data_IF_558549199234
#
_entry.id   IF_558549199234
#
_cell.length_a   1.000
_cell.length_b   1.000
_cell.length_c   1.000
_cell.angle_alpha   90.00
_cell.angle_beta   90.00
_cell.angle_gamma   90.00
#
_symmetry.space_group_name_H-M   'P 1'
#
loop_
_entity.id
_entity.type
_entity.pdbx_description
1 polymer ?
#
# COMPACT_ATOMS: atom_id res chain seq x y z
N UNK A 1 10.68 52.94 9.45
CA UNK A 1 9.49 52.39 9.20
C UNK A 1 10.06 51.13 8.86
N UNK A 2 10.27 49.62 9.86
CA UNK A 2 10.59 48.01 9.43
C UNK A 2 9.68 47.54 9.35
N UNK A 3 9.42 47.23 8.20
CA UNK A 3 8.39 46.56 7.99
C UNK A 3 8.57 44.14 8.37
N UNK A 4 8.06 44.20 9.80
CA UNK A 4 8.21 42.82 10.24
C UNK A 4 7.51 41.97 9.48
N UNK A 5 8.49 40.97 8.13
CA UNK A 5 8.21 40.27 7.37
C UNK A 5 7.63 39.34 8.56
N UNK A 6 7.08 38.42 8.74
CA UNK A 6 6.07 37.22 9.57
C UNK A 6 6.39 36.21 8.32
N UNK A 7 7.34 35.49 8.33
CA UNK A 7 7.75 34.45 7.61
C UNK A 7 6.24 33.17 8.94
N UNK A 8 5.22 33.00 8.83
CA UNK A 8 4.35 31.97 8.94
C UNK A 8 5.33 30.78 8.81
N UNK A 9 5.87 30.55 9.65
CA UNK A 9 6.29 28.88 9.72
C UNK A 9 5.47 27.78 9.85
N UNK A 10 4.20 27.48 8.92
CA UNK A 10 3.48 26.33 9.10
C UNK A 10 4.24 25.23 9.94
N UNK A 11 4.26 24.99 10.97
CA UNK A 11 4.96 23.81 11.76
C UNK A 11 3.62 23.52 10.74
N UNK A 12 4.56 22.26 9.96
CA UNK A 12 3.03 21.01 9.67
C UNK A 12 2.83 20.26 10.71
N UNK A 13 1.43 20.73 10.46
CA UNK A 13 0.48 20.06 11.57
C UNK A 13 0.88 18.23 11.82
N UNK A 14 0.98 18.02 13.21
CA UNK A 14 1.24 16.11 13.00
C UNK A 14 -0.11 15.80 12.60
N UNK A 15 0.33 14.28 12.08
CA UNK A 15 -0.59 13.79 12.01
C UNK A 15 -1.89 13.26 13.46
N UNK A 16 -0.98 12.92 14.48
CA UNK A 16 -1.88 13.35 15.81
C UNK A 16 -2.57 14.14 16.30
N UNK A 17 -2.57 15.51 15.68
CA UNK A 17 -3.01 16.45 16.14
C UNK A 17 -4.27 16.62 14.90
N UNK A 18 -3.99 15.99 13.77
CA UNK A 18 -4.92 15.95 12.71
C UNK A 18 -6.45 15.01 13.23
N UNK A 19 -5.48 14.29 13.52
CA UNK A 19 -6.86 12.62 13.45
C UNK A 19 -7.65 13.34 14.89
N UNK A 20 -7.08 14.13 16.25
CA UNK A 20 -7.96 14.73 17.12
C UNK A 20 -9.49 15.78 16.74
N UNK A 21 -8.70 16.36 15.92
CA UNK A 21 -9.55 17.27 14.81
C UNK A 21 -10.69 16.26 14.07
N UNK A 22 -10.48 15.30 13.62
CA UNK A 22 -10.97 14.56 13.26
C UNK A 22 -12.17 13.82 13.59
N UNK A 23 -11.94 13.56 15.13
CA UNK A 23 -12.41 12.57 16.00
C UNK A 23 -13.62 13.83 16.47
N UNK A 24 -13.45 14.92 16.89
CA UNK A 24 -14.53 16.52 17.23
C UNK A 24 -15.16 16.95 15.73
N UNK A 25 -15.06 16.05 14.49
CA UNK A 25 -15.71 16.40 13.56
C UNK A 25 -15.11 17.25 11.94
N UNK A 26 -14.33 17.49 12.36
CA UNK A 26 -13.41 18.64 11.72
C UNK A 26 -13.26 17.64 10.23
N UNK A 27 -14.15 17.65 9.27
CA UNK A 27 -13.63 17.19 8.12
C UNK A 27 -12.55 17.95 7.27
N UNK A 28 -11.82 18.84 7.39
CA UNK A 28 -11.05 19.79 6.95
C UNK A 28 -9.29 19.49 7.57
N UNK A 29 -9.07 18.61 8.30
CA UNK A 29 -8.04 18.26 9.28
C UNK A 29 -8.21 16.66 8.42
N UNK A 30 -9.81 15.94 7.87
CA UNK A 30 -9.16 14.32 7.25
C UNK A 30 -9.27 14.78 5.50
N UNK A 31 -9.18 16.07 5.24
CA UNK A 31 -8.73 16.28 3.59
C UNK A 31 -7.11 16.35 3.70
N UNK A 32 -6.93 16.95 4.29
CA UNK A 32 -5.32 17.02 4.85
C UNK A 32 -4.75 15.41 5.33
N UNK A 33 -4.88 14.80 6.27
CA UNK A 33 -4.79 13.29 6.51
C UNK A 33 -4.67 12.57 4.65
N UNK A 34 -5.75 12.37 4.25
CA UNK A 34 -6.14 12.10 2.82
C UNK A 34 -4.90 12.35 1.97
N UNK A 35 -4.83 13.81 1.73
CA UNK A 35 -3.69 14.24 0.66
C UNK A 35 -2.53 14.47 1.30
N UNK A 36 -2.06 13.65 2.46
CA UNK A 36 -0.75 13.40 3.14
C UNK A 36 -0.26 11.78 2.64
N UNK A 37 -1.19 10.91 2.72
CA UNK A 37 -1.37 9.50 2.83
C UNK A 37 -1.62 8.80 1.63
N UNK A 38 -2.53 9.31 0.53
CA UNK A 38 -3.17 9.24 -0.73
C UNK A 38 -1.80 8.67 -1.23
N UNK A 39 -0.99 9.27 -1.57
CA UNK A 39 0.01 8.14 -2.80
C UNK A 39 0.64 7.10 -2.30
N UNK A 40 1.07 6.94 -0.73
CA UNK A 40 1.42 5.75 -0.51
C UNK A 40 0.44 4.77 0.05
N UNK A 41 -0.69 4.89 0.49
CA UNK A 41 -1.44 3.80 0.31
C UNK A 41 -2.31 3.29 -0.93
N UNK A 42 -2.22 4.31 -2.45
CA UNK A 42 -2.60 4.12 -3.39
C UNK A 42 -0.80 2.87 -3.89
N UNK A 43 0.30 3.50 -3.77
CA UNK A 43 1.22 2.74 -4.21
C UNK A 43 1.15 1.49 -3.51
N UNK A 44 1.29 0.96 -1.94
CA UNK A 44 0.69 0.00 -1.58
C UNK A 44 -0.47 -0.94 -2.24
N UNK A 45 -1.71 -0.22 -2.11
CA UNK A 45 -2.44 -1.30 -2.97
C UNK A 45 -2.46 -1.08 -4.52
N UNK A 46 -1.36 -0.71 -5.19
CA UNK A 46 -0.89 -0.90 -6.75
C UNK A 46 0.07 -2.29 -6.42
N UNK A 47 1.12 -2.72 -5.31
CA UNK A 47 1.56 -3.73 -5.91
C UNK A 47 0.93 -5.07 -5.34
N UNK A 48 -0.62 -4.83 -4.41
CA UNK A 48 -1.08 -5.95 -3.95
C UNK A 48 -2.65 -6.25 -4.60
N UNK A 49 -2.88 -5.44 -5.44
CA UNK A 49 -4.09 -5.49 -6.03
C UNK A 49 -4.30 -5.05 -7.80
N UNK A 50 -5.13 -5.57 -8.89
CA UNK A 50 -5.30 -5.30 -9.93
C UNK A 50 -5.41 -3.62 -10.36
N UNK A 51 -5.14 -3.46 -11.47
CA UNK A 51 -4.98 -1.59 -11.54
C UNK A 51 -6.43 -0.84 -11.64
N UNK A 52 -7.23 -1.60 -12.29
CA UNK A 52 -8.79 -1.09 -12.70
C UNK A 52 -9.36 -1.03 -11.51
N UNK A 53 -8.69 -1.71 -10.08
CA UNK A 53 -10.02 -1.96 -9.21
C UNK A 53 -9.17 -0.34 -8.07
N UNK A 54 -8.11 0.47 -8.46
CA UNK A 54 -7.14 0.69 -7.81
C UNK A 54 -7.79 2.09 -6.93
N UNK A 55 -8.78 2.91 -7.66
CA UNK A 55 -8.90 4.11 -7.71
C UNK A 55 -10.63 3.47 -6.34
N UNK A 56 -11.48 2.50 -6.31
CA UNK A 56 -12.32 1.46 -5.87
C UNK A 56 -11.57 1.30 -4.15
N UNK A 57 -10.59 1.10 -4.65
CA UNK A 57 -10.05 0.37 -2.87
C UNK A 57 -9.32 1.36 -2.18
N UNK A 58 -8.53 3.03 -3.07
CA UNK A 58 -8.13 3.49 -1.97
C UNK A 58 -9.40 4.36 -1.38
N UNK A 59 -10.52 4.83 -1.89
CA UNK A 59 -11.67 5.36 -1.68
C UNK A 59 -12.22 4.42 -0.65
N UNK A 60 -12.44 3.36 -0.34
CA UNK A 60 -12.73 1.92 0.67
C UNK A 60 -11.67 2.03 1.54
N UNK A 61 -10.56 2.93 1.64
CA UNK A 61 -9.32 2.11 2.98
C UNK A 61 -9.80 3.81 3.40
N UNK A 62 -10.10 4.91 2.56
CA UNK A 62 -10.23 5.88 3.18
C UNK A 62 -11.61 6.35 4.09
N UNK A 63 -12.59 5.62 3.37
CA UNK A 63 -13.90 5.12 3.84
C UNK A 63 -13.63 4.60 4.89
N UNK A 64 -13.22 3.41 5.24
CA UNK A 64 -12.84 2.59 6.21
C UNK A 64 -12.25 3.31 7.45
N UNK A 65 -11.06 4.13 7.18
CA UNK A 65 -10.68 5.14 7.83
C UNK A 65 -11.24 6.09 8.71
N UNK A 66 -12.27 6.49 7.55
CA UNK A 66 -12.98 7.61 8.65
C UNK A 66 -13.84 6.93 9.45
N UNK A 67 -14.82 6.09 9.05
CA UNK A 67 -15.63 5.44 9.79
C UNK A 67 -14.81 4.67 11.49
N UNK A 68 -13.69 4.97 10.93
CA UNK A 68 -12.65 4.00 12.15
C UNK A 68 -12.33 5.06 12.96
N UNK A 69 -12.03 6.44 13.05
CA UNK A 69 -11.21 7.62 13.44
C UNK A 69 -11.78 7.21 14.83
N UNK A 70 -13.00 7.39 15.32
CA UNK A 70 -13.79 7.33 16.68
C UNK A 70 -13.16 6.63 17.50
N UNK A 71 -12.66 5.28 17.18
CA UNK A 71 -12.48 3.91 17.74
C UNK A 71 -10.75 4.12 18.11
N UNK A 72 -10.03 4.92 16.94
CA UNK A 72 -8.58 4.76 17.07
C UNK A 72 -8.03 5.74 18.33
N UNK A 73 -7.31 3.99 19.02
CA UNK A 73 -6.99 4.18 20.45
C UNK A 73 -5.76 5.25 20.55
N UNK A 74 -4.56 5.39 19.30
CA UNK A 74 -3.38 6.13 18.95
C UNK A 74 -2.10 4.85 19.64
N UNK A 75 -2.54 4.13 19.78
CA UNK A 75 -1.49 2.86 20.65
C UNK A 75 -0.38 2.92 19.36
N UNK A 76 -0.57 3.39 18.12
CA UNK A 76 0.81 3.04 17.19
C UNK A 76 0.28 4.24 16.33
N UNK A 77 1.12 4.41 15.42
CA UNK A 77 1.48 5.35 14.34
C UNK A 77 -0.07 5.78 13.29
N UNK A 78 -1.09 6.60 13.59
CA UNK A 78 -1.95 7.23 12.19
C UNK A 78 -1.35 6.46 11.02
N UNK A 79 -0.51 6.33 10.82
CA UNK A 79 0.35 6.02 9.54
C UNK A 79 0.25 3.99 9.36
N UNK A 80 0.66 3.46 10.81
CA UNK A 80 0.76 2.17 10.60
C UNK A 80 -0.99 1.74 10.92
N UNK A 81 -1.77 2.21 11.57
CA UNK A 81 -3.14 1.91 11.40
C UNK A 81 -3.85 1.93 9.92
N UNK A 82 -3.32 2.99 9.48
CA UNK A 82 -4.06 3.20 8.26
C UNK A 82 -3.55 1.73 7.19
N UNK A 83 -2.52 1.78 7.42
CA UNK A 83 -1.67 0.56 5.99
C UNK A 83 -1.83 -0.93 6.50
N UNK A 84 -2.68 -0.91 7.98
CA UNK A 84 -3.09 -2.33 8.25
C UNK A 84 -4.64 -2.00 7.04
N UNK A 85 -5.27 -0.97 7.47
CA UNK A 85 -6.64 -0.65 6.91
C UNK A 85 -6.58 -1.10 5.44
N UNK A 86 -5.69 -0.27 4.53
CA UNK A 86 -5.27 -0.71 2.93
C UNK A 86 -4.99 -2.28 3.14
N UNK A 87 -3.82 -2.86 3.57
CA UNK A 87 -3.74 -3.78 3.80
C UNK A 87 -4.82 -5.35 3.85
N UNK A 88 -6.02 -4.84 4.79
CA UNK A 88 -6.89 -5.51 4.92
C UNK A 88 -8.14 -5.31 3.70
N UNK A 89 -8.23 -4.33 3.23
CA UNK A 89 -8.57 -3.84 2.05
C UNK A 89 -8.30 -5.31 0.70
N UNK A 90 -7.35 -4.88 0.78
CA UNK A 90 -6.49 -5.44 -0.44
C UNK A 90 -6.39 -7.15 0.02
N UNK A 91 -6.72 -7.65 1.02
CA UNK A 91 -6.56 -9.00 1.49
C UNK A 91 -8.02 -9.75 1.13
N UNK A 92 -9.12 -8.98 1.85
CA UNK A 92 -10.70 -8.96 1.24
C UNK A 92 -10.76 -8.95 0.05
N UNK A 93 -10.49 -7.90 -0.50
CA UNK A 93 -11.09 -7.78 -2.09
C UNK A 93 -9.98 -9.14 -3.13
N UNK A 94 -9.04 -9.84 -2.38
CA UNK A 94 -8.23 -10.98 -3.19
C UNK A 94 -9.19 -12.26 -2.65
N UNK A 95 -9.33 -12.19 -1.52
CA UNK A 95 -10.55 -13.06 -1.11
C UNK A 95 -11.74 -13.95 -1.65
N UNK A 96 -12.19 -12.41 -2.10
CA UNK A 96 -13.69 -12.04 -2.53
C UNK A 96 -13.56 -12.32 -4.02
N UNK A 97 -12.19 -12.00 -4.61
CA UNK A 97 -11.88 -11.95 -6.26
C UNK A 97 -11.85 -14.09 -6.66
N UNK A 98 -11.25 -14.49 -5.48
CA UNK A 98 -10.76 -16.04 -5.55
C UNK A 98 -12.33 -16.46 -5.36
N UNK A 99 -12.63 -16.06 -4.83
CA UNK A 99 -14.75 -17.13 -4.59
C UNK A 99 -15.70 -16.62 -5.79
N UNK A 100 -15.18 -15.51 -6.51
CA UNK A 100 -15.53 -15.07 -7.57
C UNK A 100 -15.16 -16.00 -8.72
N UNK A 101 -13.67 -15.87 -8.11
CA UNK A 101 -13.41 -16.90 -10.10
C UNK A 101 -13.61 -18.61 -9.36
N UNK A 102 -14.08 -18.88 -8.95
CA UNK A 102 -14.16 -20.57 -8.36
C UNK A 102 -15.56 -20.52 -8.82
N UNK A 103 -16.17 -19.41 -8.81
CA UNK A 103 -17.56 -19.55 -9.31
C UNK A 103 -17.77 -19.48 -10.87
N UNK A 104 -16.79 -18.91 -11.49
CA UNK A 104 -16.98 -18.21 -12.85
C UNK A 104 -15.94 -19.31 -13.43
N UNK A 105 -14.61 -19.70 -12.97
CA UNK A 105 -13.70 -21.06 -13.70
C UNK A 105 -14.88 -21.82 -14.61
N UNK A 106 -15.94 -22.21 -13.78
CA UNK A 106 -17.13 -22.99 -14.59
C UNK A 106 -17.47 -22.16 -15.82
N UNK A 107 -17.27 -21.33 -16.38
CA UNK A 107 -17.93 -20.40 -17.73
C UNK A 107 -17.10 -20.07 -18.47
N UNK A 108 -15.53 -19.42 -17.81
CA UNK A 108 -14.98 -18.48 -19.43
C UNK A 108 -13.43 -18.45 -18.99
N UNK A 109 -12.76 -18.81 -19.77
CA UNK A 109 -10.84 -18.20 -20.02
C UNK A 109 -11.21 -17.33 -20.62
N UNK A 110 -10.26 -16.02 -20.54
CA UNK A 110 -10.15 -15.30 -20.92
C UNK A 110 -9.75 -13.57 -20.12
N UNK A 111 -9.19 -12.44 -20.28
CA UNK A 111 -8.06 -12.17 -21.05
C UNK A 111 -7.13 -11.27 -20.37
N UNK A 112 -5.76 -11.40 -20.93
CA UNK A 112 -4.93 -10.13 -20.33
C UNK A 112 -4.53 -8.94 -21.15
N UNK A 113 -5.22 -7.71 -21.09
CA UNK A 113 -4.88 -6.64 -21.90
C UNK A 113 -3.74 -5.52 -21.29
N UNK A 114 -2.45 -5.13 -22.82
CA UNK A 114 -1.83 -4.52 -22.61
C UNK A 114 -1.47 -3.01 -22.89
N UNK A 115 -0.99 -2.31 -21.63
CA UNK A 115 -1.33 -1.08 -22.62
C UNK A 115 -0.16 -0.35 -22.72
N UNK A 116 0.09 0.35 -24.06
CA UNK A 116 0.97 1.31 -24.52
C UNK A 116 1.71 2.65 -23.40
N UNK A 117 3.08 2.46 -24.25
CA UNK A 117 4.20 2.82 -23.47
C UNK A 117 4.16 4.38 -23.90
N UNK A 118 5.42 4.99 -22.98
CA UNK A 118 5.95 5.38 -23.22
C UNK A 118 7.05 5.75 -21.98
N UNK A 119 8.44 5.96 -22.87
CA UNK A 119 9.68 5.34 -21.82
C UNK A 119 10.15 4.37 -21.66
N UNK A 120 10.54 3.57 -22.90
CA UNK A 120 10.98 2.36 -22.83
C UNK A 120 11.69 1.28 -21.87
N UNK A 121 12.50 2.22 -21.66
CA UNK A 121 13.78 1.58 -20.36
C UNK A 121 13.20 1.57 -18.94
N UNK A 122 12.70 2.61 -18.68
CA UNK A 122 12.02 2.52 -17.24
C UNK A 122 10.72 2.17 -17.28
N UNK A 123 10.10 2.03 -18.20
CA UNK A 123 9.11 0.72 -18.37
C UNK A 123 9.64 -0.29 -17.98
N UNK A 124 10.20 -0.76 -18.64
CA UNK A 124 10.78 -2.67 -18.85
C UNK A 124 11.43 -2.77 -17.50
N UNK A 125 11.63 -2.08 -16.94
CA UNK A 125 12.18 -2.39 -15.28
C UNK A 125 10.74 -2.16 -14.23
N UNK A 126 9.56 -1.56 -14.59
CA UNK A 126 8.84 -1.43 -14.10
C UNK A 126 8.11 -2.48 -14.11
N UNK A 127 7.41 -3.25 -15.57
CA UNK A 127 6.79 -4.03 -16.01
C UNK A 127 7.99 -5.14 -15.21
N UNK A 128 9.57 -5.47 -15.01
CA UNK A 128 9.75 -6.62 -14.69
C UNK A 128 9.63 -7.03 -13.22
N UNK A 129 9.53 -5.72 -12.52
CA UNK A 129 9.19 -5.75 -11.06
C UNK A 129 8.09 -6.09 -11.18
N UNK A 130 6.87 -5.74 -11.66
CA UNK A 130 5.59 -6.05 -12.00
C UNK A 130 5.30 -7.61 -11.78
N UNK A 131 5.71 -8.15 -12.58
CA UNK A 131 5.33 -9.60 -13.11
C UNK A 131 6.27 -10.49 -12.20
N UNK A 132 7.47 -10.15 -11.90
CA UNK A 132 8.33 -10.27 -10.42
C UNK A 132 7.18 -10.71 -9.07
N UNK A 133 6.63 -9.84 -8.92
CA UNK A 133 5.63 -9.22 -7.77
C UNK A 133 4.88 -10.44 -8.42
N UNK A 134 3.74 -10.74 -9.31
CA UNK A 134 2.85 -11.68 -9.53
C UNK A 134 3.31 -12.93 -9.36
N UNK A 135 4.70 -13.30 -9.46
CA UNK A 135 4.78 -14.79 -8.95
C UNK A 135 5.17 -15.37 -7.94
N UNK A 136 4.71 -14.10 -7.10
CA UNK A 136 5.22 -14.48 -5.57
C UNK A 136 4.04 -14.53 -4.81
N UNK A 137 4.03 -15.49 -3.82
CA UNK A 137 2.60 -15.42 -2.81
C UNK A 137 2.48 -13.97 -2.32
N UNK A 138 1.26 -13.91 -1.97
CA UNK A 138 0.39 -13.02 -1.53
C UNK A 138 1.18 -12.41 -0.17
N UNK A 139 1.31 -13.10 0.34
CA UNK A 139 2.38 -12.94 2.11
C UNK A 139 3.61 -12.59 1.46
N UNK A 140 4.29 -12.92 0.40
CA UNK A 140 5.21 -12.94 0.28
C UNK A 140 6.25 -11.30 -0.73
N UNK A 141 5.07 -10.85 -1.76
CA UNK A 141 4.54 -10.07 -2.58
C UNK A 141 4.20 -8.52 -1.39
N UNK A 142 3.68 -8.73 -0.32
CA UNK A 142 3.37 -8.03 0.62
C UNK A 142 4.17 -7.28 1.63
N UNK A 143 4.82 -8.54 1.72
CA UNK A 143 6.16 -7.83 2.79
C UNK A 143 7.15 -7.17 2.07
N UNK A 144 7.98 -7.48 0.85
CA UNK A 144 8.90 -7.01 -0.19
C UNK A 144 8.22 -5.75 -0.62
N UNK A 145 7.05 -6.03 -0.86
CA UNK A 145 6.31 -4.29 -1.60
C UNK A 145 6.39 -3.19 -0.05
N UNK A 146 5.94 -3.84 0.99
CA UNK A 146 6.08 -2.64 2.04
C UNK A 146 7.65 -2.75 2.46
N UNK A 147 8.33 -3.00 2.18
CA UNK A 147 9.26 -3.23 3.01
C UNK A 147 10.44 -2.63 2.15
N UNK A 148 10.82 -2.95 0.53
CA UNK A 148 11.59 -2.45 -0.03
C UNK A 148 11.02 -1.49 -1.08
N UNK A 149 9.98 -1.40 -1.23
CA UNK A 149 8.85 -0.34 -2.58
C UNK A 149 9.14 0.80 -1.51
N UNK A 150 8.24 0.61 -0.47
CA UNK A 150 7.50 1.85 0.49
C UNK A 150 8.70 1.85 1.47
N UNK A 151 9.49 1.27 1.76
CA UNK A 151 10.79 1.28 2.81
C UNK A 151 10.44 1.77 4.45
N UNK A 152 9.32 0.44 4.66
CA UNK A 152 9.08 0.79 6.06
C UNK A 152 9.76 -0.63 6.78
N UNK A 153 9.91 -0.14 8.17
CA UNK A 153 10.77 -1.25 8.96
C UNK A 153 10.09 -2.40 9.45
N UNK A 154 11.33 -3.25 9.33
CA UNK A 154 10.79 -4.68 9.55
C UNK A 154 9.76 -4.65 10.95
N UNK A 155 9.83 -3.58 12.28
CA UNK A 155 9.20 -3.52 13.18
C UNK A 155 7.37 -3.24 13.12
N UNK A 156 7.17 -2.36 11.75
CA UNK A 156 6.35 -1.57 11.47
C UNK A 156 5.48 -2.45 10.86
N UNK A 157 5.87 -3.28 9.86
CA UNK A 157 5.47 -4.08 9.07
C UNK A 157 4.22 -5.11 10.14
N UNK A 158 5.88 -5.78 10.89
CA UNK A 158 5.23 -6.37 11.98
C UNK A 158 3.84 -6.29 12.65
N UNK A 159 3.47 -5.03 12.58
CA UNK A 159 2.36 -4.32 13.52
C UNK A 159 1.35 -4.29 12.56
N UNK A 160 1.70 -3.88 11.28
CA UNK A 160 0.73 -3.90 10.14
C UNK A 160 -0.13 -5.03 10.00
N UNK A 161 0.69 -6.03 9.55
CA UNK A 161 0.20 -7.24 9.54
C UNK A 161 -0.16 -8.50 10.65
N UNK A 162 -0.22 -7.90 11.77
CA UNK A 162 -0.21 -8.05 13.39
C UNK A 162 0.61 -9.79 12.97
N UNK A 163 1.86 -9.95 12.77
CA UNK A 163 2.48 -11.08 12.44
C UNK A 163 3.79 -10.52 13.36
N UNK A 164 4.75 -11.90 13.86
CA UNK A 164 5.93 -11.86 14.71
C UNK A 164 6.61 -11.15 13.54
N UNK A 165 7.86 -10.06 14.36
CA UNK A 165 9.17 -9.66 13.40
C UNK A 165 9.94 -10.99 13.01
N UNK A 166 10.03 -11.96 13.85
CA UNK A 166 10.87 -13.32 13.07
C UNK A 166 10.21 -13.77 12.06
N UNK A 167 8.95 -13.48 11.54
CA UNK A 167 8.00 -14.15 10.20
C UNK A 167 8.08 -13.11 9.46
N UNK A 168 8.36 -11.78 9.80
CA UNK A 168 8.45 -10.68 8.95
C UNK A 168 10.23 -10.98 8.33
N UNK A 169 11.27 -11.19 9.13
CA UNK A 169 12.17 -11.60 8.65
C UNK A 169 12.50 -12.46 7.79
N UNK A 170 11.84 -14.09 7.96
CA UNK A 170 12.33 -14.84 7.16
C UNK A 170 11.42 -15.08 6.04
N UNK A 171 10.01 -14.32 5.90
CA UNK A 171 9.56 -14.25 4.64
C UNK A 171 9.88 -13.45 3.86
N UNK A 172 10.21 -12.14 4.20
CA UNK A 172 11.49 -11.22 3.40
C UNK A 172 12.92 -11.88 2.49
N UNK A 173 12.95 -12.82 3.64
CA UNK A 173 14.49 -13.74 3.22
C UNK A 173 13.86 -14.81 1.71
N UNK A 174 12.71 -14.88 1.87
CA UNK A 174 12.38 -16.04 0.77
C UNK A 174 11.57 -15.12 0.22
N UNK A 175 10.67 -13.95 0.01
CA UNK A 175 10.48 -13.22 -1.29
C UNK A 175 11.36 -12.32 -1.76
N UNK A 176 12.88 -11.98 -1.39
CA UNK A 176 13.76 -11.53 -2.01
C UNK A 176 14.94 -12.91 -2.63
N UNK A 177 15.11 -14.08 -2.09
CA UNK A 177 15.41 -15.07 -3.15
C UNK A 177 14.61 -15.53 -4.20
N UNK A 178 13.01 -15.39 -4.21
CA UNK A 178 12.04 -15.68 -5.15
C UNK A 178 12.43 -14.67 -6.48
N UNK A 179 12.48 -13.39 -5.37
CA UNK A 179 12.35 -11.96 -6.68
C UNK A 179 13.89 -12.21 -7.60
N UNK A 180 15.33 -13.13 -7.22
CA UNK A 180 16.07 -12.77 -7.40
C UNK A 180 16.20 -14.28 -8.72
N UNK A 181 15.66 -15.00 -8.23
CA UNK A 181 15.41 -16.25 -8.65
C UNK A 181 14.83 -15.56 -10.30
N UNK A 182 13.35 -15.29 -10.15
CA UNK A 182 12.67 -14.50 -11.56
C UNK A 182 13.75 -13.25 -12.19
N UNK A 183 14.22 -12.50 -11.44
CA UNK A 183 15.33 -11.72 -12.45
C UNK A 183 16.50 -12.36 -12.99
N UNK A 184 16.94 -13.49 -13.00
CA UNK A 184 18.46 -13.89 -12.77
C UNK A 184 17.56 -14.53 -14.09
N UNK A 185 15.92 -15.65 -14.87
CA UNK A 185 15.97 -15.81 -15.51
C UNK A 185 15.21 -15.01 -16.62
N UNK A 186 15.10 -14.11 -16.07
CA UNK A 186 14.61 -12.30 -17.10
C UNK A 186 16.15 -12.09 -17.69
N UNK A 187 17.23 -12.73 -17.53
CA UNK A 187 18.62 -12.31 -17.88
C UNK A 187 19.24 -10.99 -17.12
N UNK A 188 18.61 -10.62 -16.35
CA UNK A 188 18.72 -9.56 -15.36
C UNK A 188 20.19 -10.16 -14.08
N UNK A 189 21.39 -9.83 -14.25
CA UNK A 189 22.49 -10.20 -13.13
C UNK A 189 22.05 -8.95 -12.23
N UNK A 190 22.61 -9.39 -10.84
CA UNK A 190 22.35 -8.47 -9.99
C UNK A 190 23.35 -8.73 -9.35
#
# INVERSE_FOLDING_TARGET
MVAKNLSHSQSEESDHDLVQRCIQGDRQSFRRLYQRHQHRVRGILFQLCEVEMLDDLVQEVFLRTWKGLPKFRQTAQFSTWLYRIAWNVASDHRQSAARGRSRLEALTRETSLQQDAPDLMHLHYQDLVQRGLKTLSFDHRTILALHDLESLPQKEIAEILSIPIGTVKSRLFHARAAMRQFLQQEGVQP
#
